data_IF_677139388892
#
_entry.id   IF_677139388892
#
_cell.length_a   1.000
_cell.length_b   1.000
_cell.length_c   1.000
_cell.angle_alpha   90.00
_cell.angle_beta   90.00
_cell.angle_gamma   90.00
#
_symmetry.space_group_name_H-M   'P 1'
#
loop_
_entity.id
_entity.type
_entity.pdbx_description
1 polymer ?
#
# COMPACT_ATOMS: atom_id res chain seq x y z
N UNK A 1 -10.40 34.10 75.66
CA UNK A 1 -9.76 33.00 75.20
C UNK A 1 -11.01 32.32 74.36
N UNK A 2 -11.24 33.01 72.67
CA UNK A 2 -11.61 32.08 72.12
C UNK A 2 -10.77 30.93 70.57
N UNK A 3 -11.45 29.57 70.77
CA UNK A 3 -10.69 29.01 70.01
C UNK A 3 -11.38 28.74 68.53
N UNK A 4 -10.87 29.25 67.89
CA UNK A 4 -11.64 28.64 65.93
C UNK A 4 -11.33 27.15 65.62
N UNK A 5 -12.63 26.41 65.98
CA UNK A 5 -12.10 25.26 65.91
C UNK A 5 -12.37 25.36 63.71
N UNK A 6 -11.44 24.61 63.07
CA UNK A 6 -11.22 24.50 61.83
C UNK A 6 -12.05 23.40 61.17
N UNK A 7 -13.25 23.82 60.26
CA UNK A 7 -13.65 22.46 60.12
C UNK A 7 -12.70 22.01 58.66
N UNK A 8 -12.89 20.90 58.58
CA UNK A 8 -12.28 19.61 57.64
C UNK A 8 -13.16 19.51 56.47
N UNK A 9 -12.65 20.05 55.23
CA UNK A 9 -13.46 19.32 54.12
C UNK A 9 -13.53 18.30 53.93
N UNK A 10 -14.73 17.27 52.99
CA UNK A 10 -15.26 16.15 52.50
C UNK A 10 -14.42 15.67 51.54
N UNK A 11 -13.85 14.48 51.44
CA UNK A 11 -12.51 14.02 50.24
C UNK A 11 -13.81 14.54 49.04
N UNK A 12 -12.85 14.41 47.79
CA UNK A 12 -13.92 14.91 46.38
C UNK A 12 -13.38 13.28 45.97
N UNK A 13 -14.67 13.34 44.54
CA UNK A 13 -15.06 11.98 44.26
C UNK A 13 -13.70 11.29 43.64
N UNK A 14 -13.85 9.57 44.23
CA UNK A 14 -12.56 9.23 43.22
C UNK A 14 -12.72 8.63 41.78
N UNK A 15 -11.57 9.31 41.04
CA UNK A 15 -11.17 9.40 39.84
C UNK A 15 -10.92 7.84 38.92
N UNK A 16 -12.32 7.42 38.28
CA UNK A 16 -12.26 6.09 37.94
C UNK A 16 -10.89 5.94 36.98
N UNK A 17 -10.06 5.58 37.20
CA UNK A 17 -8.94 5.55 36.82
C UNK A 17 -9.38 4.27 35.15
N UNK A 18 -9.16 5.20 34.04
CA UNK A 18 -9.87 5.02 32.62
C UNK A 18 -8.62 3.96 32.14
N UNK A 19 -8.81 2.29 31.92
CA UNK A 19 -7.96 1.43 31.18
C UNK A 19 -7.25 1.98 30.33
N UNK A 20 -5.60 2.00 30.51
CA UNK A 20 -5.27 2.36 28.89
C UNK A 20 -4.82 1.34 28.24
N UNK A 21 -5.67 1.48 27.15
CA UNK A 21 -5.68 0.66 26.18
C UNK A 21 -4.08 0.62 25.38
N UNK A 22 -2.95 -0.07 25.27
CA UNK A 22 -1.94 -0.13 24.78
C UNK A 22 -2.37 -0.23 23.15
N UNK A 23 -1.33 0.61 22.96
CA UNK A 23 -1.84 0.26 21.02
C UNK A 23 -1.15 -1.19 20.86
N UNK A 24 -2.24 -1.80 19.92
CA UNK A 24 -1.74 -3.47 19.66
C UNK A 24 -0.52 -3.08 18.62
N UNK A 25 0.52 -4.20 18.15
CA UNK A 25 1.45 -3.67 17.13
C UNK A 25 1.11 -4.46 16.21
N UNK A 26 -0.25 -3.72 14.96
CA UNK A 26 -0.31 -4.79 13.99
C UNK A 26 1.40 -4.50 13.33
N UNK A 27 1.25 -5.35 12.92
CA UNK A 27 2.72 -6.50 12.00
C UNK A 27 2.08 -5.73 10.72
N UNK A 28 2.98 -4.72 10.07
CA UNK A 28 3.01 -4.13 8.69
C UNK A 28 3.03 -5.64 7.67
N UNK A 29 2.30 -5.45 7.08
CA UNK A 29 2.00 -6.48 5.83
C UNK A 29 2.97 -6.07 4.53
N UNK A 30 3.99 -6.24 4.34
CA UNK A 30 4.80 -5.91 3.24
C UNK A 30 5.27 -6.55 1.96
N UNK A 31 4.63 -7.85 1.95
CA UNK A 31 4.53 -8.70 0.70
C UNK A 31 3.03 -9.19 0.57
N UNK A 32 2.47 -9.35 -0.88
CA UNK A 32 1.56 -9.47 -1.74
C UNK A 32 1.46 -10.72 -2.45
N UNK A 33 0.70 -11.84 -2.42
CA UNK A 33 0.88 -12.85 -3.28
C UNK A 33 -0.24 -11.99 -4.43
N UNK A 34 0.76 -12.70 -5.68
CA UNK A 34 -0.79 -12.66 -6.89
C UNK A 34 -0.70 -14.14 -7.79
N UNK A 35 -1.66 -14.20 -8.48
CA UNK A 35 -1.36 -15.15 -9.59
C UNK A 35 -1.44 -14.58 -11.37
N UNK A 36 -0.81 -14.22 -11.94
CA UNK A 36 -0.63 -14.09 -13.48
C UNK A 36 -1.85 -14.87 -14.54
N UNK A 37 -2.47 -14.10 -14.90
CA UNK A 37 -3.64 -14.70 -15.70
C UNK A 37 -3.45 -15.42 -16.87
N UNK A 38 -2.08 -15.31 -17.81
CA UNK A 38 -1.94 -16.16 -18.44
C UNK A 38 -0.53 -17.30 -17.86
N UNK A 39 0.71 -16.63 -17.13
CA UNK A 39 2.03 -16.72 -17.02
C UNK A 39 2.99 -16.28 -18.14
N UNK A 40 4.33 -16.06 -16.65
CA UNK A 40 5.24 -16.25 -17.29
C UNK A 40 5.85 -17.57 -17.83
N UNK A 41 6.90 -17.25 -19.32
CA UNK A 41 7.08 -18.78 -20.07
C UNK A 41 8.52 -18.18 -19.42
N UNK A 42 9.01 -18.90 -19.06
CA UNK A 42 10.63 -19.27 -18.35
C UNK A 42 11.62 -19.60 -20.10
N UNK A 43 12.79 -19.63 -20.01
CA UNK A 43 13.72 -20.18 -21.27
C UNK A 43 13.60 -21.87 -21.17
N UNK A 44 13.14 -22.75 -20.49
CA UNK A 44 12.87 -24.43 -20.27
C UNK A 44 11.16 -24.30 -20.79
N UNK A 45 10.46 -23.66 -21.17
CA UNK A 45 9.25 -23.76 -21.34
C UNK A 45 8.14 -23.85 -20.41
N UNK A 46 8.75 -23.57 -18.80
CA UNK A 46 7.81 -23.86 -17.75
C UNK A 46 7.18 -22.65 -18.01
N UNK A 47 5.76 -22.68 -17.04
CA UNK A 47 4.56 -22.21 -16.85
C UNK A 47 4.73 -21.62 -15.36
N UNK A 48 4.93 -20.48 -14.97
CA UNK A 48 4.97 -19.96 -13.51
C UNK A 48 3.82 -18.75 -13.65
N UNK A 49 3.13 -19.09 -12.61
CA UNK A 49 1.61 -18.23 -12.43
C UNK A 49 1.78 -17.62 -11.20
N UNK A 50 1.86 -18.06 -10.06
CA UNK A 50 1.99 -17.81 -8.65
C UNK A 50 2.93 -16.58 -8.62
N UNK A 51 2.82 -15.75 -7.57
CA UNK A 51 4.17 -15.16 -7.25
C UNK A 51 4.10 -13.94 -6.47
N UNK A 52 4.91 -13.07 -5.98
CA UNK A 52 5.04 -12.49 -4.98
C UNK A 52 5.34 -11.14 -5.61
N UNK A 53 4.38 -9.78 -4.93
CA UNK A 53 5.18 -8.45 -4.79
C UNK A 53 5.23 -7.93 -3.99
N UNK A 54 6.63 -7.00 -3.29
CA UNK A 54 6.47 -6.03 -2.36
C UNK A 54 6.16 -4.66 -2.20
N UNK A 55 5.82 -3.96 -1.14
CA UNK A 55 5.48 -3.01 -1.08
C UNK A 55 6.93 -1.92 -1.73
N UNK A 56 6.86 -0.87 -2.55
CA UNK A 56 7.61 -0.58 -2.60
C UNK A 56 8.01 0.85 -2.07
N UNK A 57 9.36 0.52 -1.93
CA UNK A 57 10.14 1.96 -1.20
C UNK A 57 10.49 3.12 -2.05
N UNK A 58 10.57 4.68 -1.65
CA UNK A 58 10.82 5.25 -2.02
C UNK A 58 11.87 5.64 -3.33
N UNK A 59 12.96 4.54 -3.24
CA UNK A 59 14.16 4.41 -3.36
C UNK A 59 13.84 3.60 -5.41
N UNK A 60 13.00 2.75 -4.46
CA UNK A 60 12.41 2.11 -6.17
C UNK A 60 11.74 2.77 -6.81
N UNK A 61 10.80 3.96 -6.74
CA UNK A 61 10.10 4.98 -7.40
C UNK A 61 11.55 6.21 -8.10
N UNK A 62 12.43 6.47 -7.45
CA UNK A 62 13.10 7.62 -7.48
C UNK A 62 14.32 7.01 -8.37
N UNK A 63 14.91 5.83 -8.02
CA UNK A 63 16.28 5.41 -9.09
C UNK A 63 15.47 5.19 -10.62
N UNK A 64 14.76 4.99 -10.59
CA UNK A 64 14.21 4.36 -12.09
C UNK A 64 14.27 5.83 -13.42
N UNK A 65 14.28 6.57 -12.53
CA UNK A 65 13.60 7.96 -13.27
C UNK A 65 14.92 8.48 -13.89
N UNK A 66 16.09 7.80 -13.43
CA UNK A 66 17.43 8.45 -14.37
C UNK A 66 18.17 7.29 -15.06
N UNK A 67 16.85 6.39 -14.81
CA UNK A 67 17.40 4.90 -16.04
C UNK A 67 17.37 5.93 -17.80
N UNK A 68 18.30 5.87 -17.86
CA UNK A 68 18.04 6.38 -19.31
C UNK A 68 17.61 6.01 -20.88
N UNK A 69 16.88 4.80 -20.66
CA UNK A 69 16.16 3.76 -21.30
C UNK A 69 14.49 4.80 -20.64
N UNK A 70 14.35 4.93 -19.42
CA UNK A 70 13.02 5.54 -19.12
C UNK A 70 13.09 6.97 -19.39
N UNK A 71 13.92 7.80 -19.78
CA UNK A 71 14.29 8.96 -20.15
C UNK A 71 14.09 9.16 -21.46
N UNK A 72 14.76 8.02 -22.26
CA UNK A 72 14.41 8.09 -23.33
C UNK A 72 12.93 7.47 -24.00
N UNK A 73 12.47 6.52 -23.49
CA UNK A 73 10.67 5.97 -23.21
C UNK A 73 10.25 5.56 -21.62
N UNK A 74 9.43 6.56 -21.39
CA UNK A 74 8.72 7.13 -20.16
C UNK A 74 7.63 5.94 -19.84
N UNK A 75 7.64 5.30 -21.30
CA UNK A 75 6.53 3.94 -20.81
C UNK A 75 7.32 3.21 -20.13
N UNK A 76 8.54 2.74 -20.58
CA UNK A 76 9.41 1.38 -19.92
C UNK A 76 9.96 1.78 -18.32
N UNK A 77 9.63 2.94 -17.67
CA UNK A 77 9.16 2.93 -16.12
C UNK A 77 8.20 2.04 -15.91
N UNK A 78 7.57 1.50 -16.30
CA UNK A 78 6.37 0.52 -15.60
C UNK A 78 7.25 -0.75 -15.31
N UNK A 79 8.03 -1.38 -16.95
CA UNK A 79 9.03 -2.58 -16.53
C UNK A 79 10.06 -2.59 -15.54
N UNK A 80 10.58 -1.41 -15.47
CA UNK A 80 12.02 -0.65 -14.03
C UNK A 80 11.07 -0.98 -12.60
N UNK A 81 10.25 -0.42 -12.70
CA UNK A 81 9.64 -0.48 -11.39
C UNK A 81 9.18 -1.95 -10.84
N UNK A 82 8.17 -2.86 -11.70
CA UNK A 82 7.90 -3.89 -11.50
C UNK A 82 8.84 -4.64 -10.83
N UNK A 83 10.11 -4.89 -12.12
CA UNK A 83 11.18 -5.94 -11.64
C UNK A 83 12.39 -5.30 -10.59
N UNK A 84 12.02 -4.27 -9.84
CA UNK A 84 12.41 -3.95 -8.62
C UNK A 84 11.37 -4.81 -7.51
N UNK A 85 10.28 -5.03 -7.15
CA UNK A 85 9.26 -5.10 -6.13
C UNK A 85 8.39 -6.62 -6.57
N UNK A 86 8.80 -6.86 -7.77
CA UNK A 86 8.35 -8.74 -7.97
C UNK A 86 9.76 -8.83 -7.19
N UNK A 87 9.57 -10.49 -5.99
CA UNK A 87 10.21 -10.91 -5.81
C UNK A 87 10.42 -12.04 -6.08
N UNK A 88 9.47 -12.82 -6.50
CA UNK A 88 9.54 -14.01 -7.70
C UNK A 88 8.26 -14.46 -7.87
N UNK A 89 8.72 -14.97 -9.29
CA UNK A 89 7.37 -15.53 -10.09
C UNK A 89 7.55 -17.27 -10.14
N UNK A 90 6.91 -18.00 -9.44
CA UNK A 90 7.28 -19.16 -9.37
C UNK A 90 8.50 -19.68 -8.87
N UNK A 91 9.30 -20.42 -9.65
CA UNK A 91 10.40 -20.48 -9.02
C UNK A 91 11.34 -19.47 -9.45
N UNK A 92 11.22 -18.41 -10.35
CA UNK A 92 12.18 -17.65 -10.46
C UNK A 92 12.28 -16.36 -9.94
N UNK A 93 13.33 -16.55 -8.92
CA UNK A 93 13.63 -15.28 -7.91
C UNK A 93 14.66 -14.11 -8.21
N UNK A 94 14.96 -14.19 -9.63
CA UNK A 94 15.78 -13.07 -9.82
C UNK A 94 15.18 -12.34 -11.28
N UNK A 95 13.97 -11.63 -10.65
CA UNK A 95 13.35 -11.02 -11.58
C UNK A 95 14.04 -9.39 -11.94
N UNK A 96 14.58 -9.53 -13.52
CA UNK A 96 15.12 -8.19 -13.74
C UNK A 96 14.27 -7.90 -14.97
N UNK A 97 14.54 -6.69 -15.52
CA UNK A 97 13.56 -6.18 -16.43
C UNK A 97 13.07 -7.22 -17.68
N UNK A 98 14.18 -7.76 -18.39
CA UNK A 98 13.75 -8.90 -19.24
C UNK A 98 12.52 -9.89 -19.09
N UNK A 99 12.51 -10.56 -17.51
CA UNK A 99 11.59 -11.52 -17.18
C UNK A 99 10.49 -11.18 -17.11
N UNK A 100 10.12 -9.49 -16.90
CA UNK A 100 9.35 -8.55 -17.51
C UNK A 100 8.77 -8.12 -18.33
N UNK A 101 9.95 -7.86 -19.65
CA UNK A 101 9.78 -7.69 -21.19
C UNK A 101 8.75 -9.23 -21.94
N UNK A 102 9.27 -10.14 -20.79
CA UNK A 102 8.76 -11.58 -21.72
C UNK A 102 7.63 -11.85 -21.15
N UNK A 103 6.83 -11.13 -20.61
CA UNK A 103 5.46 -11.30 -19.90
C UNK A 103 4.12 -11.11 -21.13
N UNK A 104 3.16 -11.37 -21.28
CA UNK A 104 2.15 -11.55 -21.94
C UNK A 104 1.89 -9.87 -21.41
N UNK A 105 1.15 -9.29 -22.46
CA UNK A 105 0.90 -8.00 -22.14
C UNK A 105 -0.57 -7.60 -21.39
N UNK A 106 -1.03 -8.88 -21.27
CA UNK A 106 -2.18 -8.78 -19.94
C UNK A 106 -1.83 -9.25 -18.69
N UNK A 107 -0.60 -9.87 -18.86
CA UNK A 107 0.01 -9.92 -17.51
C UNK A 107 0.83 -9.05 -16.96
N UNK A 108 1.54 -8.35 -17.73
CA UNK A 108 1.96 -6.58 -17.77
C UNK A 108 1.08 -5.81 -16.81
N UNK A 109 0.06 -5.52 -17.86
CA UNK A 109 -1.76 -4.86 -16.83
C UNK A 109 -1.39 -5.39 -16.22
N UNK A 110 -2.17 -6.30 -15.79
CA UNK A 110 -2.68 -7.21 -14.46
C UNK A 110 -1.62 -6.77 -13.18
N UNK A 111 -0.34 -6.61 -13.65
CA UNK A 111 0.73 -6.35 -12.09
C UNK A 111 1.06 -4.99 -12.14
N UNK A 112 0.78 -4.21 -13.19
CA UNK A 112 0.48 -2.54 -13.23
C UNK A 112 -0.75 -2.33 -12.25
N UNK A 113 -1.90 -2.91 -12.87
CA UNK A 113 -2.57 -2.56 -11.66
C UNK A 113 -2.82 -2.93 -10.17
N UNK A 114 -1.70 -3.84 -10.23
CA UNK A 114 -1.89 -4.64 -8.43
C UNK A 114 -0.79 -3.20 -8.17
N UNK A 115 0.09 -3.31 -9.10
CA UNK A 115 1.42 -2.32 -8.15
C UNK A 115 0.55 -0.63 -7.73
N UNK A 116 -0.58 -0.71 -8.55
CA UNK A 116 -1.01 0.82 -7.96
C UNK A 116 -1.81 0.75 -6.99
N UNK A 117 -2.51 -0.57 -7.07
CA UNK A 117 -3.72 -0.71 -5.70
C UNK A 117 -3.07 -0.68 -4.21
N UNK A 118 -1.29 -1.33 -4.32
CA UNK A 118 -1.24 -1.73 -2.87
C UNK A 118 0.28 -0.66 -2.40
N UNK A 119 0.50 0.10 -3.77
CA UNK A 119 1.18 1.11 -2.82
C UNK A 119 0.37 2.70 -2.89
N UNK A 120 -0.98 2.60 -3.52
CA UNK A 120 -1.84 3.88 -3.40
C UNK A 120 -2.55 3.56 -2.20
N UNK A 121 -2.86 2.76 -1.88
CA UNK A 121 -3.50 2.11 -0.21
C UNK A 121 -2.78 3.34 1.12
N UNK A 122 -1.61 3.76 0.66
CA UNK A 122 -0.85 5.07 1.23
C UNK A 122 -1.18 6.38 1.05
N UNK A 123 -2.02 6.63 0.23
CA UNK A 123 -2.55 7.64 -0.33
C UNK A 123 -3.65 7.92 0.09
N UNK A 124 -4.09 8.67 1.38
CA UNK A 124 -5.38 8.96 1.57
C UNK A 124 -6.41 8.49 1.45
N UNK A 125 -6.83 7.31 1.52
CA UNK A 125 -8.59 7.14 1.64
C UNK A 125 -9.23 7.90 2.70
N UNK A 126 -10.25 8.79 2.65
CA UNK A 126 -10.86 10.00 3.61
C UNK A 126 -11.91 9.04 3.54
N UNK A 127 -12.31 8.82 4.76
CA UNK A 127 -13.63 8.19 5.43
C UNK A 127 -14.79 9.25 5.51
N UNK A 128 -15.49 9.87 4.67
CA UNK A 128 -17.04 10.62 4.73
C UNK A 128 -17.80 10.58 5.01
N UNK A 129 -18.59 11.39 5.82
CA UNK A 129 -20.08 10.97 5.70
C UNK A 129 -20.88 11.98 4.82
N UNK A 130 -22.36 11.18 4.59
CA UNK A 130 -22.66 12.28 3.61
C UNK A 130 -23.62 12.72 4.47
N UNK A 131 -23.91 14.52 4.59
CA UNK A 131 -24.53 14.98 5.83
C UNK A 131 -26.53 14.69 5.50
N UNK A 132 -26.50 14.15 3.90
CA UNK A 132 -27.93 13.86 3.91
C UNK A 132 -28.17 12.95 4.23
N UNK A 133 -27.81 11.96 4.35
CA UNK A 133 -28.56 10.32 4.92
C UNK A 133 -27.52 9.78 5.72
N UNK A 134 -25.94 10.80 6.25
CA UNK A 134 -25.37 9.69 7.31
C UNK A 134 -24.87 8.40 6.68
N UNK A 135 -24.40 7.87 5.90
CA UNK A 135 -23.99 7.25 4.98
C UNK A 135 -22.82 7.15 4.76
N UNK A 136 -22.03 5.97 5.36
CA UNK A 136 -20.56 6.58 5.03
C UNK A 136 -19.69 5.34 4.34
N UNK A 137 -19.07 6.13 3.55
CA UNK A 137 -18.59 5.62 2.43
C UNK A 137 -16.64 6.17 2.45
N UNK A 138 -15.66 5.64 1.96
CA UNK A 138 -14.21 5.47 1.76
C UNK A 138 -14.49 6.38 0.09
N UNK A 139 -13.95 7.59 -0.02
CA UNK A 139 -13.47 7.66 -1.32
C UNK A 139 -11.59 7.96 -1.51
N UNK A 140 -11.18 7.49 -2.50
CA UNK A 140 -9.44 7.86 -2.90
C UNK A 140 -9.67 9.30 -3.29
N UNK A 141 -8.70 9.98 -2.42
CA UNK A 141 -8.64 11.56 -3.04
C UNK A 141 -7.52 11.22 -4.13
N UNK A 142 -6.53 10.78 -4.10
CA UNK A 142 -5.58 10.51 -5.10
C UNK A 142 -5.94 10.74 -6.60
N UNK A 143 -7.53 10.44 -7.49
CA UNK A 143 -8.06 10.41 -8.31
C UNK A 143 -7.95 11.94 -8.19
N UNK A 144 -7.17 12.92 -9.26
CA UNK A 144 -7.73 13.92 -10.14
C UNK A 144 -8.72 14.05 -11.43
N UNK A 145 -9.89 14.88 -11.25
CA UNK A 145 -11.10 15.11 -12.41
C UNK A 145 -12.10 14.52 -12.29
N UNK A 146 -12.80 13.93 -11.60
CA UNK A 146 -14.12 13.73 -12.36
C UNK A 146 -14.98 14.83 -12.69
N UNK A 147 -14.91 15.15 -14.23
CA UNK A 147 -15.83 15.86 -14.65
C UNK A 147 -16.19 15.83 -15.98
N UNK A 148 -17.52 15.42 -16.36
CA UNK A 148 -18.25 15.80 -17.70
C UNK A 148 -18.35 14.26 -17.87
N UNK A 149 -19.64 13.85 -18.42
CA UNK A 149 -20.76 14.64 -18.73
C UNK A 149 -21.92 14.32 -17.97
#
# INVERSE_FOLDING_TARGET
MRRTSSLVPPPGPEQAETPTVAPRRETLRTEFPFELPRGYVDGAGTVHRDGVMRLATARDELVPLRDDRVRENPAYLTVVLLSRVITRIGTVVDVHPGVVEDLFASDLAFLQDMYRRINSEGHTRASVVCPECRHRFAVDLAGGRLGES
#
